data_IF_672126022936
#
_entry.id   IF_672126022936
#
_cell.length_a   1.000
_cell.length_b   1.000
_cell.length_c   1.000
_cell.angle_alpha   90.00
_cell.angle_beta   90.00
_cell.angle_gamma   90.00
#
_symmetry.space_group_name_H-M   'P 1'
#
loop_
_entity.id
_entity.type
_entity.pdbx_description
1 polymer ?
#
# COMPACT_ATOMS: atom_id res chain seq x y z
N UNK A 1 23.36 15.30 -1.20
CA UNK A 1 22.38 15.25 -0.33
C UNK A 1 22.70 14.40 1.19
N UNK A 2 22.52 14.63 2.05
CA UNK A 2 23.01 13.52 3.09
C UNK A 2 21.71 12.57 2.99
N UNK A 3 22.78 11.30 2.68
CA UNK A 3 21.62 9.87 2.91
C UNK A 3 21.93 9.28 4.80
N UNK A 4 20.58 9.83 5.17
CA UNK A 4 19.89 9.40 6.11
C UNK A 4 19.89 7.93 6.04
N UNK A 5 20.30 7.27 7.39
CA UNK A 5 20.15 5.92 7.84
C UNK A 5 18.94 5.44 7.75
N UNK A 6 18.70 4.53 6.69
CA UNK A 6 17.04 3.98 6.32
C UNK A 6 17.56 2.75 7.83
N UNK A 7 16.30 2.73 8.94
CA UNK A 7 16.60 1.88 9.82
C UNK A 7 15.33 0.96 9.61
N UNK A 8 13.94 1.35 9.06
CA UNK A 8 12.67 0.75 9.26
C UNK A 8 12.59 -0.77 8.42
N UNK A 9 12.43 -2.20 9.54
CA UNK A 9 12.39 -2.96 9.21
C UNK A 9 10.74 -3.10 8.15
N UNK A 10 10.86 -3.71 7.17
CA UNK A 10 9.76 -3.73 6.13
C UNK A 10 8.62 -4.74 6.78
N UNK A 11 8.59 -5.52 7.71
CA UNK A 11 7.48 -6.39 7.94
C UNK A 11 6.90 -5.70 9.30
N UNK A 12 8.13 -4.94 10.12
CA UNK A 12 7.58 -3.99 11.20
C UNK A 12 6.85 -3.36 10.99
N UNK A 13 6.97 -2.19 10.05
CA UNK A 13 5.92 -1.25 9.15
C UNK A 13 5.08 -1.81 8.79
N UNK A 14 4.88 -3.07 8.11
CA UNK A 14 3.59 -3.30 7.66
C UNK A 14 2.36 -3.68 8.57
N UNK A 15 3.38 -4.33 9.82
CA UNK A 15 2.86 -5.03 11.40
C UNK A 15 2.16 -3.55 11.81
N UNK A 16 2.87 -3.00 11.78
CA UNK A 16 2.25 -1.37 12.68
C UNK A 16 1.21 -1.07 12.32
N UNK A 17 1.68 -0.99 10.71
CA UNK A 17 0.47 0.09 10.36
C UNK A 17 -1.43 -0.76 10.12
N UNK A 18 -1.00 -1.94 10.63
CA UNK A 18 -2.43 -2.83 10.43
C UNK A 18 -2.58 -3.12 11.93
N UNK A 19 -2.09 -3.16 12.71
CA UNK A 19 -2.29 -3.41 13.99
C UNK A 19 -3.40 -2.78 14.88
N UNK A 20 -3.62 -1.20 14.10
CA UNK A 20 -4.69 -0.08 14.68
C UNK A 20 -5.72 0.18 13.41
N UNK A 21 -5.72 -0.66 12.50
CA UNK A 21 -6.69 -0.46 11.38
C UNK A 21 -8.07 -0.37 11.48
N UNK A 22 -8.24 -1.22 12.81
CA UNK A 22 -10.08 -1.22 13.05
C UNK A 22 -10.64 -2.29 11.62
N UNK A 23 -11.37 -1.44 10.85
CA UNK A 23 -12.24 -2.08 9.75
C UNK A 23 -11.84 -1.68 8.45
N UNK A 24 -10.45 -1.18 8.49
CA UNK A 24 -10.01 -0.43 6.95
C UNK A 24 -9.49 -2.05 6.29
N UNK A 25 -9.88 -1.86 4.72
CA UNK A 25 -9.77 -2.36 4.11
C UNK A 25 -8.50 -2.35 3.63
N UNK A 26 -7.91 -3.41 3.34
CA UNK A 26 -6.19 -3.48 2.84
C UNK A 26 -6.29 -4.15 1.42
N UNK A 27 -5.98 -3.70 0.00
CA UNK A 27 -5.45 -3.99 -0.78
C UNK A 27 -4.00 -3.78 -0.99
N UNK A 28 -3.18 -4.76 -1.41
CA UNK A 28 -1.79 -5.21 -2.09
C UNK A 28 -1.62 -5.27 -3.28
N UNK A 29 -0.20 -5.13 -3.95
CA UNK A 29 0.22 -5.32 -4.97
C UNK A 29 0.69 -6.53 -4.71
N UNK A 30 1.23 -7.26 -5.98
CA UNK A 30 2.14 -8.60 -5.73
C UNK A 30 3.39 -8.50 -5.03
N UNK A 31 4.09 -9.85 -4.87
CA UNK A 31 5.30 -9.70 -4.39
C UNK A 31 5.48 -9.30 -2.65
N UNK A 32 6.42 -8.85 -2.09
CA UNK A 32 6.69 -8.19 -0.81
C UNK A 32 5.23 -7.74 0.02
N UNK A 33 4.98 -6.78 -0.30
CA UNK A 33 3.60 -6.09 0.40
C UNK A 33 3.02 -6.56 0.51
N UNK A 34 2.18 -8.03 -0.68
CA UNK A 34 1.28 -9.05 -0.21
C UNK A 34 1.58 -10.28 0.74
N UNK A 35 3.14 -10.57 0.71
CA UNK A 35 3.83 -10.83 2.13
C UNK A 35 3.58 -10.80 3.38
N UNK A 36 4.28 -9.51 3.66
CA UNK A 36 3.99 -8.72 4.70
C UNK A 36 2.39 -8.65 5.44
N UNK A 37 1.32 -8.25 4.27
CA UNK A 37 0.71 -8.26 5.24
C UNK A 37 -0.49 -9.62 5.12
N UNK A 38 0.29 -10.44 4.70
CA UNK A 38 -0.63 -11.49 5.40
C UNK A 38 0.27 -12.23 6.21
N UNK A 39 1.67 -11.78 6.42
CA UNK A 39 2.36 -12.12 7.53
C UNK A 39 1.88 -11.72 8.57
N UNK A 40 1.46 -10.35 8.74
CA UNK A 40 0.85 -9.36 9.77
C UNK A 40 -0.65 -10.28 10.23
N UNK A 41 -1.03 -11.25 9.19
CA UNK A 41 -2.79 -12.00 9.64
C UNK A 41 -3.05 -11.75 8.56
N UNK A 42 -3.75 -12.71 7.55
CA UNK A 42 -4.29 -12.97 6.53
C UNK A 42 -5.86 -12.83 7.31
N UNK A 43 -6.78 -12.47 6.76
CA UNK A 43 -8.32 -11.83 7.37
C UNK A 43 -9.12 -11.36 5.64
N UNK A 44 -10.40 -11.83 5.83
CA UNK A 44 -11.25 -11.42 4.51
C UNK A 44 -10.87 -10.04 3.93
N UNK A 45 -10.89 -9.03 5.12
CA UNK A 45 -10.58 -7.89 4.83
C UNK A 45 -9.23 -7.45 3.88
N UNK A 46 -8.51 -8.59 3.61
CA UNK A 46 -6.96 -8.25 2.82
C UNK A 46 -7.36 -8.55 1.56
N UNK A 47 -7.38 -8.30 0.31
CA UNK A 47 -7.27 -8.36 -0.95
C UNK A 47 -6.00 -8.43 -1.83
N UNK A 48 -5.57 -9.27 -2.21
CA UNK A 48 -4.18 -9.87 -2.30
C UNK A 48 -4.28 -10.00 -3.97
N UNK A 49 -3.74 -8.72 -4.81
CA UNK A 49 -4.40 -8.28 -6.02
C UNK A 49 -2.61 -9.54 -6.84
N UNK A 50 -3.10 -10.39 -6.87
CA UNK A 50 -2.10 -11.03 -8.39
C UNK A 50 -1.79 -11.10 -9.35
N UNK A 51 -1.00 -11.31 -9.84
CA UNK A 51 -0.94 -11.17 -11.49
C UNK A 51 -1.04 -9.49 -12.34
N UNK A 52 -1.01 -8.39 -11.52
CA UNK A 52 -1.46 -6.95 -12.34
C UNK A 52 -0.96 -5.91 -11.49
N UNK A 53 1.07 -6.06 -11.93
CA UNK A 53 1.76 -4.98 -11.26
C UNK A 53 1.09 -3.79 -11.68
N UNK A 54 1.13 -2.40 -11.01
CA UNK A 54 0.74 -1.16 -11.09
C UNK A 54 -0.88 -1.10 -11.04
N UNK A 55 -1.61 -2.36 -11.00
CA UNK A 55 -3.33 -1.99 -10.92
C UNK A 55 -3.73 -2.12 -9.26
N UNK A 56 -2.72 -1.95 -8.26
CA UNK A 56 -3.42 -2.05 -6.92
C UNK A 56 -3.86 -0.82 -6.56
N UNK A 57 -3.38 0.17 -7.05
CA UNK A 57 -3.50 1.56 -6.35
C UNK A 57 -4.98 2.14 -7.41
N UNK A 58 -5.37 1.35 -8.40
CA UNK A 58 -6.67 1.72 -9.69
C UNK A 58 -7.68 0.98 -8.43
N UNK A 59 -7.36 -0.65 -8.38
CA UNK A 59 -8.50 -1.38 -7.44
C UNK A 59 -8.84 -0.43 -6.31
N UNK A 60 -7.90 0.03 -5.48
CA UNK A 60 -8.29 1.05 -4.37
C UNK A 60 -8.87 2.19 -4.15
N UNK A 61 -8.87 2.50 -5.47
CA UNK A 61 -9.67 3.89 -5.65
C UNK A 61 -10.94 3.13 -6.03
N UNK A 62 -10.77 2.52 -7.07
CA UNK A 62 -12.67 1.78 -7.30
C UNK A 62 -13.41 1.69 -5.95
N UNK A 63 -12.81 0.90 -5.02
CA UNK A 63 -13.08 0.43 -3.67
C UNK A 63 -13.69 1.54 -3.18
N UNK A 64 -12.47 2.64 -2.86
CA UNK A 64 -12.81 3.75 -2.15
C UNK A 64 -13.94 4.32 -2.37
N UNK A 65 -14.18 4.70 -3.37
CA UNK A 65 -14.68 5.52 -4.58
C UNK A 65 -16.57 4.81 -3.94
N UNK A 66 -16.60 3.60 -4.40
CA UNK A 66 -17.63 2.76 -4.11
C UNK A 66 -18.42 2.65 -2.90
N UNK A 67 -17.38 2.74 -1.51
CA UNK A 67 -17.56 2.29 -0.10
C UNK A 67 -16.67 3.47 0.79
N UNK A 68 -17.91 4.62 0.14
CA UNK A 68 -17.40 6.07 0.88
C UNK A 68 -16.50 5.82 2.80
N UNK A 69 -17.66 5.18 3.19
CA UNK A 69 -17.43 4.83 4.43
C UNK A 69 -16.72 4.12 5.17
N UNK A 70 -15.83 3.30 4.58
CA UNK A 70 -14.63 2.53 4.95
C UNK A 70 -13.12 2.95 4.45
N UNK A 71 -12.51 2.93 5.25
CA UNK A 71 -10.74 3.45 5.04
C UNK A 71 -10.30 2.22 4.43
N UNK A 72 -9.46 2.66 3.16
CA UNK A 72 -9.05 1.75 2.15
C UNK A 72 -8.04 2.23 2.25
N UNK A 73 -6.78 1.11 2.48
CA UNK A 73 -5.38 1.50 2.45
C UNK A 73 -4.42 0.49 1.30
N UNK A 74 -4.17 1.23 0.64
CA UNK A 74 -3.09 0.13 -0.74
C UNK A 74 -1.74 -0.06 -0.36
N UNK A 75 -1.32 -1.30 -0.01
CA UNK A 75 0.24 -1.24 -0.12
C UNK A 75 0.90 -1.70 -1.49
N UNK A 76 1.71 -0.83 -2.13
CA UNK A 76 2.30 -1.27 -2.79
C UNK A 76 4.14 -0.89 -2.78
N UNK A 77 4.57 -1.87 -3.58
CA UNK A 77 6.43 -1.67 -3.41
C UNK A 77 6.52 -0.40 -4.87
N UNK A 78 7.74 0.14 -4.16
CA UNK A 78 8.30 1.65 -5.07
C UNK A 78 8.15 0.67 -6.95
N UNK A 79 8.88 -0.54 -6.48
CA UNK A 79 8.77 -0.88 -7.99
C UNK A 79 7.64 -1.00 -9.05
N UNK A 80 6.25 -1.12 -8.33
CA UNK A 80 4.96 -1.21 -8.59
C UNK A 80 4.38 0.09 -8.49
N UNK A 81 4.92 0.58 -8.09
CA UNK A 81 4.23 2.23 -8.22
C UNK A 81 4.97 2.77 -9.25
N UNK A 82 5.95 2.39 -9.55
CA UNK A 82 6.63 3.24 -11.03
C UNK A 82 6.28 2.34 -12.46
N UNK A 83 5.14 1.30 -12.30
CA UNK A 83 4.48 0.88 -13.36
C UNK A 83 3.16 1.82 -13.47
N UNK A 84 2.65 1.98 -12.27
CA UNK A 84 1.34 2.21 -11.84
C UNK A 84 1.67 3.74 -12.32
N UNK A 85 2.37 4.62 -12.16
CA UNK A 85 2.53 5.58 -11.69
C UNK A 85 1.70 7.12 -12.45
N UNK A 86 0.86 6.76 -13.37
CA UNK A 86 0.12 7.83 -13.85
C UNK A 86 -1.36 7.41 -12.30
N UNK A 87 -1.83 6.57 -11.71
CA UNK A 87 -2.33 6.44 -11.19
C UNK A 87 -2.51 7.40 -9.94
N UNK A 88 -1.62 8.06 -9.95
CA UNK A 88 -1.47 9.19 -8.62
C UNK A 88 -2.28 10.20 -9.16
N UNK A 89 -2.08 10.79 -10.59
CA UNK A 89 -2.97 11.59 -11.10
C UNK A 89 -4.40 11.28 -11.35
N UNK A 90 -4.69 10.31 -11.22
CA UNK A 90 -6.36 9.61 -11.56
C UNK A 90 -7.10 9.66 -10.05
N UNK A 91 -6.38 9.45 -9.07
CA UNK A 91 -6.46 9.00 -7.53
C UNK A 91 -6.69 10.83 -7.66
N UNK A 92 -5.85 11.90 -7.69
CA UNK A 92 -5.89 13.13 -7.37
C UNK A 92 -7.23 13.76 -7.71
N UNK A 93 -7.01 13.51 -8.96
CA UNK A 93 -8.56 14.11 -9.71
C UNK A 93 -9.84 13.82 -9.36
N UNK A 94 -10.38 12.40 -8.65
CA UNK A 94 -11.05 11.98 -7.96
C UNK A 94 -11.04 11.87 -6.15
N UNK A 95 -10.40 12.43 -5.80
CA UNK A 95 -10.02 12.83 -4.35
C UNK A 95 -10.89 12.08 -3.31
N UNK A 96 -10.71 10.69 -3.42
CA UNK A 96 -11.27 9.82 -2.38
C UNK A 96 -10.69 10.10 -0.60
N UNK A 97 -11.69 11.03 0.15
CA UNK A 97 -11.13 11.10 1.10
C UNK A 97 -10.78 9.95 2.00
N UNK A 98 -11.31 8.96 1.70
CA UNK A 98 -11.09 7.89 2.75
C UNK A 98 -9.76 6.58 2.15
N UNK A 99 -9.12 7.11 1.14
CA UNK A 99 -8.03 6.30 0.20
C UNK A 99 -6.52 6.71 0.87
N UNK A 100 -5.87 5.65 1.17
CA UNK A 100 -4.23 5.75 1.61
C UNK A 100 -3.51 4.92 0.63
N UNK A 101 -2.27 5.62 0.13
CA UNK A 101 -1.69 4.68 -0.71
C UNK A 101 -0.26 4.47 -0.22
N UNK A 102 0.28 3.26 0.69
CA UNK A 102 1.23 3.01 1.57
C UNK A 102 2.49 2.61 -0.10
N UNK A 103 3.60 3.29 -0.07
CA UNK A 103 4.82 2.81 -0.81
C UNK A 103 5.76 2.55 0.03
N UNK A 104 5.93 1.21 0.29
CA UNK A 104 7.19 0.39 0.55
C UNK A 104 8.07 -0.13 -0.04
N UNK A 105 9.19 0.94 0.15
CA UNK A 105 10.20 1.64 -0.84
C UNK A 105 11.74 1.05 -0.16
N UNK A 106 11.70 -0.28 -0.96
CA UNK A 106 13.20 -0.65 -0.36
C UNK A 106 14.46 -0.44 -1.22
N UNK A 107 14.26 0.53 -2.91
CA UNK A 107 14.97 0.83 -3.34
C UNK A 107 15.05 -0.14 -4.54
N UNK A 108 14.95 -1.79 -4.60
CA UNK A 108 15.18 -2.86 -5.23
C UNK A 108 13.46 -3.38 -5.56
N UNK A 109 13.99 -3.67 -7.28
CA UNK A 109 13.02 -5.19 -7.79
C UNK A 109 13.50 -6.56 -6.50
N UNK A 110 13.15 -6.69 -5.48
CA UNK A 110 13.87 -7.65 -4.49
C UNK A 110 13.49 -9.15 -5.21
N UNK A 111 12.01 -9.39 -5.84
CA UNK A 111 11.74 -10.95 -6.25
C UNK A 111 12.55 -10.52 -7.39
N UNK A 112 12.86 -10.10 -8.37
CA UNK A 112 13.27 -10.38 -9.40
C UNK A 112 15.47 -9.74 -9.52
N UNK A 113 15.60 -10.40 -8.65
CA UNK A 113 17.48 -10.26 -8.43
C UNK A 113 18.14 -9.22 -7.70
N UNK A 114 16.90 -7.98 -6.90
CA UNK A 114 17.78 -6.96 -5.93
C UNK A 114 18.44 -5.75 -7.15
N UNK A 115 17.84 -5.92 -8.21
CA UNK A 115 17.93 -4.56 -9.20
C UNK A 115 17.55 -3.19 -9.29
N UNK A 116 18.49 -2.74 -9.01
CA UNK A 116 18.12 -1.02 -8.03
C UNK A 116 17.07 -0.48 -9.13
N UNK A 117 15.60 -0.15 -7.94
CA UNK A 117 14.36 0.29 -8.74
C UNK A 117 14.71 1.48 -9.04
N UNK A 118 13.54 2.75 -9.55
CA UNK A 118 13.58 3.66 -10.13
C UNK A 118 13.71 4.71 -8.80
N UNK A 119 13.13 4.61 -7.85
CA UNK A 119 13.44 5.00 -6.15
C UNK A 119 14.96 4.94 -5.68
N UNK A 120 15.56 3.99 -5.66
CA UNK A 120 16.60 4.06 -5.80
C UNK A 120 18.32 5.03 -6.49
N UNK A 121 17.57 5.23 -7.88
CA UNK A 121 18.19 6.45 -8.68
C UNK A 121 17.90 7.91 -8.39
N UNK A 122 16.86 8.10 -7.71
CA UNK A 122 16.47 9.60 -6.90
C UNK A 122 14.85 10.11 -7.71
N UNK A 123 14.43 8.91 -8.05
CA UNK A 123 12.79 9.12 -8.56
C UNK A 123 12.19 9.39 -6.85
N UNK A 124 11.32 10.57 -6.89
CA UNK A 124 11.08 10.80 -5.33
C UNK A 124 9.27 10.63 -5.65
N UNK A 125 8.73 9.50 -5.01
CA UNK A 125 7.16 9.12 -5.89
C UNK A 125 6.37 9.98 -4.68
N UNK A 126 6.61 10.70 -3.82
CA UNK A 126 5.81 11.64 -2.80
C UNK A 126 5.95 13.09 -3.38
N UNK A 127 6.57 13.16 -4.16
CA UNK A 127 6.98 14.38 -4.79
C UNK A 127 6.32 14.64 -6.10
N UNK A 128 6.07 13.60 -6.63
CA UNK A 128 5.00 13.21 -7.48
C UNK A 128 3.77 13.01 -7.47
N UNK A 129 3.51 12.81 -5.90
CA UNK A 129 1.89 12.87 -5.47
C UNK A 129 1.69 14.53 -5.21
N UNK A 130 2.42 15.40 -4.38
CA UNK A 130 2.61 16.24 -4.40
C UNK A 130 2.10 17.03 -6.00
N UNK A 131 3.30 17.13 -6.66
CA UNK A 131 2.95 17.44 -8.06
C UNK A 131 1.85 17.17 -8.52
N UNK A 132 0.88 16.28 -8.62
CA UNK A 132 -0.51 15.75 -8.95
C UNK A 132 -1.49 16.22 -8.41
N UNK A 133 -1.34 16.87 -7.26
CA UNK A 133 -2.22 17.75 -6.31
C UNK A 133 -3.36 16.69 -4.92
N UNK A 134 -2.02 16.05 -4.36
CA UNK A 134 -2.26 15.04 -3.13
C UNK A 134 -2.06 16.27 -2.18
N UNK A 135 -2.81 16.37 -1.28
CA UNK A 135 -2.66 17.18 -0.13
C UNK A 135 -2.03 17.01 1.08
N UNK A 136 -1.82 15.55 0.78
CA UNK A 136 -1.00 14.62 2.34
C UNK A 136 -0.24 13.87 1.61
N UNK A 137 1.01 14.07 1.50
CA UNK A 137 1.63 13.25 1.10
C UNK A 137 3.31 13.18 1.94
N UNK A 138 4.03 12.59 2.27
CA UNK A 138 5.32 11.91 2.77
C UNK A 138 6.13 10.93 2.87
N UNK A 139 7.48 11.23 3.59
CA UNK A 139 8.01 10.11 3.31
C UNK A 139 8.53 9.84 4.88
N UNK A 140 8.53 8.66 5.33
CA UNK A 140 8.72 7.94 6.36
C UNK A 140 10.00 7.26 6.22
N UNK A 141 11.40 7.20 7.00
CA UNK A 141 12.47 6.67 7.07
C UNK A 141 12.89 6.47 8.78
N UNK A 142 12.23 6.71 9.87
CA UNK A 142 12.61 7.02 10.73
C UNK A 142 11.28 6.34 11.78
N UNK A 143 11.34 5.66 13.42
CA UNK A 143 10.48 5.52 13.69
C UNK A 143 9.25 6.26 13.71
N UNK A 144 9.73 7.73 14.21
CA UNK A 144 9.22 8.78 14.45
C UNK A 144 8.44 8.79 13.18
N UNK A 145 8.75 8.88 12.36
CA UNK A 145 8.17 9.86 11.32
C UNK A 145 7.20 8.61 11.07
N UNK A 146 7.23 7.29 10.77
CA UNK A 146 6.56 5.93 10.87
C UNK A 146 5.17 6.47 11.77
N UNK A 147 5.60 6.76 13.14
CA UNK A 147 4.27 6.91 13.75
C UNK A 147 2.85 7.74 13.66
N UNK A 148 3.76 9.23 12.84
CA UNK A 148 3.10 10.22 12.17
C UNK A 148 2.39 9.73 10.68
N UNK A 149 2.93 9.07 9.89
CA UNK A 149 2.48 8.39 8.91
C UNK A 149 1.40 7.25 9.59
N UNK A 150 1.69 6.63 10.46
CA UNK A 150 0.14 5.68 10.47
C UNK A 150 -0.97 6.69 11.17
N UNK A 151 -0.99 7.65 11.83
CA UNK A 151 -1.80 8.06 12.19
C UNK A 151 -2.64 8.80 10.65
N UNK A 152 -1.71 9.56 9.87
CA UNK A 152 -2.21 9.86 8.81
C UNK A 152 -2.76 9.14 7.64
N UNK A 153 -2.38 7.77 7.63
CA UNK A 153 -2.56 6.55 6.86
C UNK A 153 -4.03 6.21 7.14
N UNK A 154 -4.37 6.04 8.86
CA UNK A 154 -5.72 5.55 9.31
C UNK A 154 -6.35 6.29 9.73
N UNK A 155 -6.10 8.19 9.43
CA UNK A 155 -7.22 8.90 9.94
C UNK A 155 -7.11 10.34 9.12
N UNK A 156 -6.40 10.65 8.33
CA UNK A 156 -6.08 11.61 7.30
C UNK A 156 -7.48 11.80 6.35
N UNK A 157 -7.52 12.90 6.44
CA UNK A 157 -8.73 13.27 5.45
C UNK A 157 -8.03 12.90 3.81
N UNK A 158 -7.77 12.05 3.04
CA UNK A 158 -7.18 11.54 2.01
C UNK A 158 -7.94 12.65 0.64
N UNK A 159 -7.03 12.37 -0.79
CA UNK A 159 -6.08 10.83 -0.78
C UNK A 159 -5.29 11.50 -0.30
N UNK A 160 -4.49 10.31 0.52
CA UNK A 160 -3.15 10.25 1.87
C UNK A 160 -1.91 9.15 0.71
N UNK A 161 -0.99 9.85 0.12
CA UNK A 161 0.41 9.01 -0.02
C UNK A 161 1.54 8.89 0.84
N UNK A 162 2.29 8.00 1.61
CA UNK A 162 3.09 7.93 2.35
C UNK A 162 3.89 6.76 1.40
N UNK A 163 5.03 7.26 1.55
CA UNK A 163 6.28 6.52 1.22
C UNK A 163 7.27 6.09 2.28
N UNK A 164 7.63 4.77 2.47
CA UNK A 164 7.68 4.51 3.65
C UNK A 164 9.62 3.82 3.35
N UNK A 165 10.13 4.27 3.79
CA UNK A 165 12.04 3.61 3.48
C UNK A 165 12.17 2.84 4.40
N UNK A 166 12.21 1.19 3.62
CA UNK A 166 13.08 0.13 4.71
C UNK A 166 13.90 -0.58 4.20
N UNK A 167 14.87 -1.14 5.18
CA UNK A 167 15.94 -2.25 4.76
C UNK A 167 15.48 -3.27 4.11
N UNK A 168 16.47 -3.86 3.24
CA UNK A 168 15.93 -4.72 2.01
C UNK A 168 16.65 -6.00 2.61
N UNK A 169 16.36 -6.10 4.12
CA UNK A 169 16.46 -7.53 5.19
C UNK A 169 15.46 -8.26 4.63
N UNK A 170 16.18 -10.19 4.21
CA UNK A 170 15.06 -11.05 3.66
C UNK A 170 14.23 -11.11 5.17
N UNK A 171 13.22 -12.09 4.60
CA UNK A 171 11.66 -12.27 5.60
C UNK A 171 11.76 -13.69 4.99
N UNK A 172 11.32 -14.49 5.77
CA UNK A 172 10.20 -15.93 5.47
C UNK A 172 8.82 -15.54 5.02
N UNK A 173 9.28 -15.65 3.68
CA UNK A 173 7.61 -15.38 2.43
C UNK A 173 5.98 -15.96 3.26
N UNK A 174 5.40 -15.27 3.33
CA UNK A 174 4.37 -15.56 3.91
C UNK A 174 3.55 -15.68 2.68
N UNK A 175 3.12 -16.63 2.05
CA UNK A 175 1.67 -17.22 1.07
C UNK A 175 0.17 -16.95 1.71
N UNK A 176 -0.39 -16.02 0.72
CA UNK A 176 -1.61 -16.19 1.36
C UNK A 176 -2.27 -17.08 0.02
N UNK A 177 -3.49 -17.36 -0.10
CA UNK A 177 -4.48 -18.20 -1.31
C UNK A 177 -4.27 -17.37 -2.59
N UNK A 178 -3.89 -18.12 -3.60
CA UNK A 178 -3.27 -17.40 -4.87
C UNK A 178 -4.93 -17.78 -5.71
N UNK A 179 -5.91 -17.67 -5.52
CA UNK A 179 -7.41 -18.02 -5.88
C UNK A 179 -8.52 -16.80 -5.88
N UNK A 180 -7.96 -16.32 -7.00
CA UNK A 180 -8.45 -14.90 -7.56
C UNK A 180 -9.71 -14.87 -6.93
N UNK A 181 -10.50 -15.82 -7.67
CA UNK A 181 -12.13 -16.09 -7.61
C UNK A 181 -12.48 -16.21 -5.98
N UNK A 182 -11.30 -17.04 -4.93
CA UNK A 182 -11.95 -17.00 -3.47
C UNK A 182 -11.50 -16.02 -3.25
N UNK A 183 -10.22 -15.37 -3.17
CA UNK A 183 -10.16 -14.39 -2.80
C UNK A 183 -11.61 -12.83 -3.01
N UNK A 184 -11.67 -13.11 -4.21
CA UNK A 184 -12.70 -12.01 -4.32
C UNK A 184 -13.76 -12.21 -3.71
N UNK A 185 -14.51 -13.90 -3.64
CA UNK A 185 -15.39 -14.28 -2.62
C UNK A 185 -15.72 -13.33 -1.34
N UNK A 186 -14.39 -14.13 -0.95
CA UNK A 186 -14.07 -13.87 0.63
C UNK A 186 -14.15 -11.84 1.25
N UNK A 187 -13.44 -11.69 0.12
CA UNK A 187 -13.36 -9.79 0.57
C UNK A 187 -14.73 -9.40 0.09
N UNK A 188 -15.90 -9.71 -0.87
CA UNK A 188 -17.13 -9.25 -0.68
C UNK A 188 -17.92 -9.76 0.14
N UNK A 189 -17.92 -10.91 0.67
CA UNK A 189 -18.47 -11.47 1.87
C UNK A 189 -18.12 -10.59 3.03
N UNK A 190 -17.05 -10.33 3.41
CA UNK A 190 -16.47 -10.20 4.80
C UNK A 190 -17.02 -8.49 4.27
N UNK A 191 -17.12 -7.49 3.45
CA UNK A 191 -17.37 -6.36 2.92
C UNK A 191 -19.33 -6.25 2.96
N UNK A 192 -19.77 -6.81 2.40
CA UNK A 192 -21.45 -6.46 2.11
C UNK A 192 -22.16 -7.56 2.62
N UNK A 193 -21.74 -8.32 3.55
CA UNK A 193 -22.18 -9.78 4.65
C UNK A 193 -23.17 -10.07 3.21
N UNK A 194 -24.48 -10.21 3.17
CA UNK A 194 -25.43 -11.32 2.37
C UNK A 194 -25.61 -10.67 0.59
N UNK A 195 -25.31 -9.09 1.16
CA UNK A 195 -25.50 -8.92 -0.27
C UNK A 195 -24.29 -9.15 -1.25
N UNK A 196 -23.12 -9.29 -1.19
CA UNK A 196 -22.16 -10.57 -1.59
C UNK A 196 -22.72 -11.44 -2.71
N UNK A 197 -23.72 -11.58 -2.75
CA UNK A 197 -24.18 -12.80 -3.57
C UNK A 197 -25.46 -12.27 -4.48
N UNK A 198 -25.93 -11.61 -4.22
CA UNK A 198 -26.83 -10.37 -5.77
C UNK A 198 -26.15 -9.92 -6.72
#
# INVERSE_FOLDING_TARGET
MSSQQISLNRRAVVARILEQRGDALAITSLGNPTFDVAAAGDCPQNFYLWGAMGGAVMVGLGLALAQPDKRVIVFVGDGEMMMGLGSLATVACHGAANLSIVVIDNEHYAETGMQPAHAGRGVSISEVARAVGFRHFGVARTADELEHAVETILNGEGPVQVTVKVTTEPAPTALPPRDGPHLRSRFREALLGSDAHR
#
